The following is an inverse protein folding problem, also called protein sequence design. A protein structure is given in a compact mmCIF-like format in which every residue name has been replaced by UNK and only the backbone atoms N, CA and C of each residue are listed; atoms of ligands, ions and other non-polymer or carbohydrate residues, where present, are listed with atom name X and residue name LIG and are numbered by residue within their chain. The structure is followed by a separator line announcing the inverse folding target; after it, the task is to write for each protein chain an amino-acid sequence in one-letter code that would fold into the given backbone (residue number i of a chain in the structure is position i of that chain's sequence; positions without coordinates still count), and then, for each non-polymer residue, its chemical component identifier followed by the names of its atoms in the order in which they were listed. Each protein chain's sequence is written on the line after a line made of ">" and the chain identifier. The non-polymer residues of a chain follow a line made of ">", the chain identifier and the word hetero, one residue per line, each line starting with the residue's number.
data_IF_388504477401
#
_entry.id   IF_388504477401
#
_cell.length_a   1.000
_cell.length_b   1.000
_cell.length_c   1.000
_cell.angle_alpha   90.00
_cell.angle_beta   90.00
_cell.angle_gamma   90.00
#
_symmetry.space_group_name_H-M   'P 1'
#
loop_
_entity.id
_entity.type
_entity.pdbx_description
1 polymer ?
#
# COMPACT_ATOMS: atom_id res chain seq x y z
N UNK A 1 9.74 12.46 24.35
CA UNK A 1 8.69 12.49 23.71
C UNK A 1 9.10 11.34 22.70
N UNK A 2 8.92 10.04 22.99
CA UNK A 2 8.77 9.23 21.39
C UNK A 2 7.60 8.80 21.33
N UNK A 3 6.58 8.89 20.60
CA UNK A 3 5.36 8.10 20.71
C UNK A 3 5.48 6.88 19.91
N UNK A 4 5.01 5.75 20.28
CA UNK A 4 5.54 4.40 20.98
C UNK A 4 4.41 4.51 19.39
N UNK A 5 4.60 4.31 18.12
CA UNK A 5 3.83 4.29 17.37
C UNK A 5 2.89 3.03 17.42
N UNK A 6 1.72 3.25 17.84
CA UNK A 6 0.09 2.31 18.00
C UNK A 6 0.64 0.80 17.27
N UNK A 7 0.88 -0.33 18.45
CA UNK A 7 1.17 -1.78 18.22
C UNK A 7 -0.48 -1.80 17.69
N UNK A 8 -0.43 -1.85 16.15
CA UNK A 8 -1.67 -2.75 15.66
C UNK A 8 -1.35 -4.02 15.73
N UNK A 9 -2.24 -4.49 15.59
CA UNK A 9 -1.75 -6.14 15.33
C UNK A 9 -1.74 -6.83 14.11
N UNK A 10 -0.63 -6.80 13.92
CA UNK A 10 0.45 -7.29 12.92
C UNK A 10 -0.27 -8.19 12.20
N UNK A 11 -1.35 -7.82 11.03
CA UNK A 11 -1.81 -8.01 9.62
C UNK A 11 -0.45 -8.55 8.53
N UNK A 12 0.31 -9.24 9.07
CA UNK A 12 1.42 -9.45 8.03
C UNK A 12 0.73 -10.32 6.45
N UNK A 13 1.39 -9.50 5.24
CA UNK A 13 0.60 -10.06 4.08
C UNK A 13 1.83 -9.32 3.61
N UNK A 14 2.08 -11.04 2.08
CA UNK A 14 3.00 -10.75 1.16
C UNK A 14 2.95 -10.20 0.07
N UNK A 15 4.28 -9.97 -1.02
CA UNK A 15 4.17 -9.46 -1.98
C UNK A 15 3.62 -10.48 -2.79
N UNK A 16 2.13 -10.09 -3.88
CA UNK A 16 1.42 -11.22 -5.00
C UNK A 16 0.22 -11.29 -4.46
N UNK A 17 0.12 -11.39 -2.76
CA UNK A 17 -1.38 -11.25 -2.27
C UNK A 17 -2.32 -10.11 -2.86
N UNK A 18 -3.44 -10.47 -2.64
CA UNK A 18 -4.25 -9.83 -2.92
C UNK A 18 -4.57 -8.86 -1.74
N UNK A 19 -4.62 -7.62 -2.22
CA UNK A 19 -5.20 -6.95 -0.40
C UNK A 19 -6.46 -6.83 -0.17
N UNK A 20 -7.05 -6.78 1.10
CA UNK A 20 -8.44 -7.19 1.94
C UNK A 20 -8.63 -5.98 1.79
N UNK A 21 -8.10 -4.79 2.44
CA UNK A 21 -8.94 -3.92 2.90
C UNK A 21 -7.64 -2.49 2.10
N UNK A 22 -8.19 -1.24 1.85
CA UNK A 22 -7.65 -0.38 1.47
C UNK A 22 -7.31 0.40 2.63
N UNK A 23 -5.54 0.91 2.73
CA UNK A 23 -5.20 1.75 3.44
C UNK A 23 -3.83 1.79 3.07
N UNK A 24 -2.76 2.41 4.27
CA UNK A 24 -1.27 2.66 4.18
C UNK A 24 -1.15 1.58 4.59
N UNK A 25 0.16 0.84 4.25
CA UNK A 25 0.52 -0.59 4.21
C UNK A 25 2.48 -0.21 4.07
N UNK A 26 3.08 -0.81 5.53
CA UNK A 26 4.53 -1.00 5.44
C UNK A 26 5.58 -1.90 5.45
N UNK A 27 5.96 -1.52 4.73
CA UNK A 27 6.80 -2.87 3.92
C UNK A 27 7.99 -3.18 4.94
N UNK A 28 8.69 -4.50 5.16
CA UNK A 28 9.76 -4.80 6.16
C UNK A 28 11.11 -3.27 6.09
N UNK A 29 11.35 -3.44 5.22
CA UNK A 29 12.20 -2.30 4.65
C UNK A 29 11.90 -0.62 5.00
N UNK A 30 10.81 -0.54 5.04
CA UNK A 30 10.61 0.50 6.09
C UNK A 30 10.35 1.37 4.92
N UNK A 31 9.14 0.98 3.85
CA UNK A 31 8.91 2.12 2.57
C UNK A 31 7.36 1.83 2.89
N UNK A 32 6.82 2.89 2.90
CA UNK A 32 4.85 3.13 2.92
C UNK A 32 4.50 3.36 1.83
N UNK A 33 3.19 2.15 1.28
CA UNK A 33 2.71 2.15 0.14
C UNK A 33 0.65 2.38 0.34
N UNK A 34 0.40 2.90 -0.23
CA UNK A 34 -1.33 2.87 -0.22
C UNK A 34 -1.36 1.89 -1.25
N UNK A 35 -2.58 0.90 -0.97
CA UNK A 35 -2.66 -0.34 -1.31
C UNK A 35 -4.57 -0.37 -0.98
N UNK A 36 -4.98 -0.12 -2.32
CA UNK A 36 -6.45 -0.90 -2.57
C UNK A 36 -7.00 -2.05 -2.81
N UNK A 37 -7.92 -2.20 -1.99
CA UNK A 37 -8.75 -3.69 -2.02
C UNK A 37 -8.87 -3.92 -3.53
N UNK A 38 -8.46 -5.46 -3.74
CA UNK A 38 -8.31 -5.68 -4.78
C UNK A 38 -7.34 -6.00 -5.60
N UNK A 39 -6.37 -4.97 -5.20
CA UNK A 39 -4.94 -4.62 -5.81
C UNK A 39 -4.45 -6.02 -5.38
N UNK A 40 -3.18 -6.43 -5.77
CA UNK A 40 -2.11 -6.93 -5.24
C UNK A 40 -1.09 -6.39 -4.73
N UNK A 41 -0.41 -6.75 -3.61
CA UNK A 41 0.83 -6.38 -2.83
C UNK A 41 2.01 -6.38 -3.52
N UNK A 42 2.75 -5.11 -3.89
CA UNK A 42 4.00 -5.41 -5.11
C UNK A 42 5.23 -5.67 -4.66
N UNK A 43 6.15 -6.21 -4.88
CA UNK A 43 7.21 -6.37 -4.52
C UNK A 43 8.10 -5.31 -4.57
N UNK A 44 8.74 -5.35 -3.63
CA UNK A 44 9.84 -4.17 -3.32
C UNK A 44 10.90 -3.98 -4.76
N UNK A 45 10.89 -2.73 -5.10
CA UNK A 45 12.04 -2.38 -6.17
C UNK A 45 13.17 -3.30 -6.32
N UNK A 46 14.11 -2.94 -5.39
CA UNK A 46 15.06 -3.17 -5.04
C UNK A 46 15.74 -4.59 -4.31
N UNK A 47 14.89 -5.09 -3.52
CA UNK A 47 14.59 -6.36 -2.52
C UNK A 47 14.10 -7.54 -3.10
N UNK A 48 13.11 -7.05 -4.18
CA UNK A 48 12.23 -8.43 -4.67
C UNK A 48 11.00 -8.26 -3.20
N UNK A 49 10.64 -10.03 -3.14
CA UNK A 49 9.54 -10.05 -2.51
C UNK A 49 9.74 -9.76 -0.86
N UNK A 50 8.43 -9.12 -0.36
CA UNK A 50 8.88 -8.28 0.79
C UNK A 50 7.48 -8.44 1.12
N UNK A 51 7.27 -8.02 3.38
CA UNK A 51 5.87 -8.90 3.79
C UNK A 51 5.82 -7.01 3.74
N UNK A 52 4.53 -7.04 3.83
CA UNK A 52 3.64 -6.13 4.09
C UNK A 52 3.20 -6.16 5.39
N UNK A 53 2.71 -4.78 6.01
CA UNK A 53 2.42 -4.61 7.28
C UNK A 53 0.62 -4.04 7.57
N UNK A 54 -0.23 -3.83 7.85
CA UNK A 54 -1.43 -2.60 7.63
C UNK A 54 -0.90 -1.80 9.23
N UNK A 55 -0.36 -0.30 8.31
CA UNK A 55 -0.59 1.11 8.83
C UNK A 55 -1.00 1.57 9.79
N UNK A 56 -2.27 1.70 8.59
CA UNK A 56 -3.67 2.08 9.44
C UNK A 56 -4.30 2.94 7.75
N UNK A 57 -5.75 3.48 8.41
CA UNK A 57 -6.81 3.79 7.09
C UNK A 57 -5.90 5.37 6.59
N UNK A 58 -5.50 5.57 5.38
CA UNK A 58 -5.16 6.64 4.81
C UNK A 58 -5.53 7.80 5.37
N UNK A 59 -4.97 8.64 6.02
CA UNK A 59 -5.20 9.86 6.30
C UNK A 59 -5.41 10.63 4.97
N UNK A 60 -6.79 10.86 5.15
CA UNK A 60 -7.11 12.12 3.87
C UNK A 60 -6.75 13.00 3.25
N UNK A 61 -5.75 12.92 2.65
CA UNK A 61 -5.65 13.95 1.56
C UNK A 61 -5.03 13.29 0.16
N UNK A 62 -4.60 12.08 -0.29
CA UNK A 62 -3.85 11.57 -1.19
C UNK A 62 -4.03 11.17 -1.95
N UNK A 63 -5.09 9.78 -1.64
CA UNK A 63 -6.17 8.96 -2.98
C UNK A 63 -6.73 10.08 -3.90
N UNK A 64 -5.90 10.90 -5.08
CA UNK A 64 -6.48 10.90 -6.32
C UNK A 64 -6.20 9.68 -6.48
N UNK A 65 -6.61 8.74 -7.51
CA UNK A 65 -6.73 7.69 -8.08
C UNK A 65 -5.61 8.32 -9.45
N UNK A 66 -4.62 7.58 -9.92
CA UNK A 66 -4.23 7.65 -11.26
C UNK A 66 -5.00 7.34 -12.30
N UNK A 67 -5.27 8.65 -12.69
CA UNK A 67 -6.90 8.26 -13.80
C UNK A 67 -5.44 8.24 -15.40
N UNK A 68 -5.29 6.62 -15.11
CA UNK A 68 -4.81 6.35 -16.18
C UNK A 68 -5.94 5.91 -17.28
N UNK A 69 -6.27 7.08 -17.33
CA UNK A 69 -7.40 7.39 -19.00
C UNK A 69 -6.68 7.38 -19.88
N UNK A 70 -7.34 6.10 -20.77
CA UNK A 70 -7.20 6.03 -22.13
C UNK A 70 -6.92 7.14 -23.44
N UNK A 71 -6.03 6.95 -23.88
CA UNK A 71 -6.30 7.44 -25.30
C UNK A 71 -6.99 8.46 -25.70
N UNK A 72 -6.28 9.42 -26.37
CA UNK A 72 -7.11 10.36 -27.19
C UNK A 72 -7.12 9.93 -28.75
N UNK A 73 -7.80 9.75 -29.13
CA UNK A 73 -8.26 9.11 -30.69
C UNK A 73 -9.54 9.98 -30.88
N UNK A 74 -9.20 10.20 -32.34
CA UNK A 74 -10.30 11.48 -32.68
C UNK A 74 -10.02 12.82 -32.74
N UNK A 75 -10.30 13.93 -33.47
CA UNK A 75 -10.75 13.69 -34.74
C UNK A 75 -9.98 14.68 -35.51
#
# INVERSE_FOLDING_TARGET
>A
MKERGRQTGKRRFRSGQWVEFDGLYSDDWGGDLMLLQGESFPVHPVMGDTRWTYAGQPVHRFAKPPKLNGHHISN
#
